data_IF_563485463459
#
_entry.id   IF_563485463459
#
_cell.length_a   1.000
_cell.length_b   1.000
_cell.length_c   1.000
_cell.angle_alpha   90.00
_cell.angle_beta   90.00
_cell.angle_gamma   90.00
#
_symmetry.space_group_name_H-M   'P 1'
#
loop_
_entity.id
_entity.type
_entity.pdbx_description
1 polymer ?
#
# COMPACT_ATOMS: atom_id res chain seq x y z
N UNK A 1 -13.42 23.72 -3.55
CA UNK A 1 -12.55 22.74 -2.43
C UNK A 1 -11.59 22.13 -3.73
N UNK A 2 -9.97 22.16 -3.64
CA UNK A 2 -9.33 21.11 -4.00
C UNK A 2 -9.17 19.92 -3.54
N UNK A 3 -8.47 19.18 -4.63
CA UNK A 3 -8.29 17.44 -4.66
C UNK A 3 -7.53 17.09 -3.13
N UNK A 4 -6.66 17.83 -2.70
CA UNK A 4 -5.70 18.62 -1.71
C UNK A 4 -6.92 18.63 -0.23
N UNK A 5 -7.75 19.95 -0.33
CA UNK A 5 -8.27 19.82 0.79
C UNK A 5 -9.66 18.55 1.30
N UNK A 6 -10.21 18.50 -0.36
CA UNK A 6 -11.09 16.81 -0.33
C UNK A 6 -10.60 15.90 0.69
N UNK A 7 -9.74 15.30 0.16
CA UNK A 7 -8.73 14.21 0.76
C UNK A 7 -8.57 14.59 2.12
N UNK A 8 -8.04 15.74 2.87
CA UNK A 8 -8.14 15.95 4.25
C UNK A 8 -9.40 15.83 4.84
N UNK A 9 -10.17 16.35 4.08
CA UNK A 9 -11.85 16.18 4.88
C UNK A 9 -12.06 14.58 4.82
N UNK A 10 -12.14 14.21 4.06
CA UNK A 10 -12.31 12.30 3.64
C UNK A 10 -11.60 11.87 4.71
N UNK A 11 -10.23 11.51 4.89
CA UNK A 11 -9.18 11.11 5.98
C UNK A 11 -10.08 11.17 7.67
N UNK A 12 -9.96 13.02 7.59
CA UNK A 12 -9.99 13.60 8.93
C UNK A 12 -11.95 13.11 9.36
N UNK A 13 -12.61 12.50 8.77
CA UNK A 13 -14.39 12.48 8.42
C UNK A 13 -15.12 14.19 9.03
N UNK A 14 -14.68 14.93 8.27
CA UNK A 14 -14.97 16.48 8.13
C UNK A 14 -15.87 16.42 7.20
N UNK A 15 -16.58 15.34 6.43
CA UNK A 15 -18.02 15.99 5.60
C UNK A 15 -17.72 16.63 4.46
N UNK A 16 -16.63 15.83 3.53
CA UNK A 16 -15.94 16.37 2.46
C UNK A 16 -17.75 16.63 1.39
N UNK A 17 -17.46 17.34 0.84
CA UNK A 17 -18.64 18.21 -0.32
C UNK A 17 -18.63 16.37 -1.41
N UNK A 18 -17.73 15.61 -1.26
CA UNK A 18 -17.53 14.62 -2.36
C UNK A 18 -16.68 13.28 -1.61
N UNK A 19 -16.83 12.22 -1.99
CA UNK A 19 -15.48 10.96 -1.10
C UNK A 19 -14.58 11.12 -2.38
N UNK A 20 -13.67 10.84 -1.63
CA UNK A 20 -12.32 10.87 -2.56
C UNK A 20 -12.09 9.82 -4.00
N UNK A 21 -11.36 10.12 -4.94
CA UNK A 21 -11.26 9.54 -5.84
C UNK A 21 -9.99 9.49 -6.79
N UNK A 22 -9.48 8.14 -6.68
CA UNK A 22 -8.70 7.72 -7.69
C UNK A 22 -8.30 7.18 -8.96
N UNK A 23 -8.91 8.11 -9.53
CA UNK A 23 -9.60 6.91 -11.23
C UNK A 23 -8.87 7.58 -12.27
N UNK A 24 -8.82 6.71 -13.43
CA UNK A 24 -8.40 7.03 -14.69
C UNK A 24 -9.07 8.07 -15.18
N UNK A 25 -7.96 8.66 -16.33
CA UNK A 25 -8.51 10.07 -16.92
C UNK A 25 -9.68 9.46 -17.93
N UNK A 26 -11.16 9.78 -18.13
CA UNK A 26 -11.49 11.19 -17.66
C UNK A 26 -11.95 11.76 -16.51
N UNK A 27 -12.07 10.70 -15.39
CA UNK A 27 -12.35 10.92 -14.15
C UNK A 27 -11.68 11.22 -13.08
N UNK A 28 -12.66 12.10 -12.04
CA UNK A 28 -10.96 12.79 -11.29
C UNK A 28 -10.00 12.02 -10.24
N UNK A 29 -9.06 12.14 -10.32
CA UNK A 29 -8.29 11.94 -9.39
C UNK A 29 -7.26 12.65 -8.94
N UNK A 30 -7.98 12.63 -7.41
CA UNK A 30 -7.20 13.38 -6.39
C UNK A 30 -6.12 13.60 -5.50
N UNK A 31 -5.06 12.16 -6.02
CA UNK A 31 -3.75 12.08 -5.50
C UNK A 31 -2.86 12.17 -6.72
N UNK A 32 -2.02 12.63 -6.02
CA UNK A 32 -0.39 12.56 -6.84
C UNK A 32 0.64 12.22 -6.06
N UNK A 33 1.08 10.76 -6.76
CA UNK A 33 2.08 9.88 -5.79
C UNK A 33 3.44 10.05 -6.74
N UNK A 34 4.41 10.91 -5.52
CA UNK A 34 5.66 10.97 -5.98
C UNK A 34 6.84 9.55 -5.52
N UNK A 35 7.85 9.47 -6.05
CA UNK A 35 8.47 8.05 -5.27
C UNK A 35 9.74 8.58 -5.85
N UNK A 36 10.78 7.99 -5.08
CA UNK A 36 12.50 8.43 -5.33
C UNK A 36 12.85 7.28 -6.30
N UNK A 37 13.73 8.32 -6.91
CA UNK A 37 14.84 7.69 -8.22
C UNK A 37 15.28 6.36 -7.51
N UNK A 38 15.38 5.04 -7.67
CA UNK A 38 15.92 3.69 -7.21
C UNK A 38 17.13 4.32 -8.28
N UNK A 39 18.03 3.15 -7.88
CA UNK A 39 19.21 2.62 -8.48
C UNK A 39 18.92 2.00 -9.65
N UNK A 40 19.42 2.23 -10.68
CA UNK A 40 19.06 1.27 -12.18
C UNK A 40 19.41 -0.15 -11.34
N UNK A 41 18.74 -1.39 -11.89
CA UNK A 41 18.99 -2.45 -11.29
C UNK A 41 20.02 -3.32 -11.85
N UNK A 42 20.73 -4.25 -11.53
CA UNK A 42 21.46 -4.75 -12.28
C UNK A 42 20.96 -6.07 -13.19
N UNK A 43 20.96 -6.21 -14.46
CA UNK A 43 20.65 -7.00 -14.90
C UNK A 43 21.74 -8.20 -15.08
N UNK A 44 20.86 -9.36 -14.65
CA UNK A 44 21.93 -10.90 -14.96
C UNK A 44 21.08 -11.87 -16.02
N UNK A 45 22.40 -12.85 -16.30
CA UNK A 45 21.87 -13.36 -17.35
C UNK A 45 20.61 -14.61 -16.82
N UNK A 46 20.01 -14.96 -17.70
CA UNK A 46 18.94 -15.84 -17.01
C UNK A 46 19.54 -17.22 -16.73
N UNK A 47 19.14 -17.91 -15.65
CA UNK A 47 19.55 -18.97 -15.16
C UNK A 47 18.90 -20.72 -15.18
N UNK A 48 18.21 -20.48 -16.26
CA UNK A 48 16.94 -21.76 -16.67
C UNK A 48 16.10 -22.01 -17.84
N UNK A 49 15.16 -21.43 -17.17
CA UNK A 49 13.70 -21.33 -18.01
C UNK A 49 13.54 -19.65 -17.85
N UNK A 50 14.00 -19.01 -16.97
CA UNK A 50 13.72 -17.76 -16.75
C UNK A 50 13.76 -16.79 -17.72
N UNK A 51 12.70 -16.14 -18.10
CA UNK A 51 12.87 -15.06 -18.98
C UNK A 51 14.03 -13.88 -18.59
N UNK A 52 14.26 -13.63 -17.34
CA UNK A 52 14.97 -12.01 -17.08
C UNK A 52 15.00 -12.25 -15.83
N UNK A 53 16.21 -12.11 -14.89
CA UNK A 53 16.58 -12.23 -13.78
C UNK A 53 17.75 -10.71 -13.84
N UNK A 54 17.56 -10.34 -12.53
CA UNK A 54 18.27 -9.09 -12.12
C UNK A 54 18.28 -8.78 -11.18
N UNK A 55 18.96 -7.66 -10.17
CA UNK A 55 19.58 -7.32 -8.75
C UNK A 55 19.06 -6.37 -8.66
N UNK A 56 18.43 -5.84 -7.78
CA UNK A 56 17.69 -4.93 -7.00
C UNK A 56 18.86 -3.89 -6.12
N UNK A 57 18.52 -2.54 -5.80
CA UNK A 57 19.10 -1.95 -5.22
C UNK A 57 19.73 -2.65 -4.02
N UNK A 58 18.58 -3.01 -3.26
CA UNK A 58 18.78 -3.85 -2.13
C UNK A 58 20.06 -4.95 -2.04
N UNK A 59 20.01 -5.68 -3.64
CA UNK A 59 21.16 -6.89 -3.76
C UNK A 59 20.31 -7.85 -3.85
N UNK A 60 18.80 -7.74 -3.92
CA UNK A 60 17.95 -8.65 -3.67
C UNK A 60 17.96 -9.35 -5.23
N UNK A 61 18.09 -10.97 -5.90
CA UNK A 61 17.29 -11.12 -6.99
C UNK A 61 16.81 -12.05 -7.62
N UNK A 62 15.93 -11.04 -8.61
CA UNK A 62 14.59 -11.27 -8.67
C UNK A 62 14.83 -12.01 -9.72
N UNK A 63 14.01 -12.64 -10.64
CA UNK A 63 13.29 -13.53 -11.69
C UNK A 63 12.17 -13.69 -12.03
N UNK A 64 11.87 -14.09 -13.17
CA UNK A 64 10.58 -13.62 -13.83
C UNK A 64 10.24 -14.85 -15.29
N UNK A 65 9.58 -15.75 -15.38
CA UNK A 65 8.80 -15.93 -16.46
C UNK A 65 8.29 -15.32 -17.77
N UNK A 66 7.63 -14.39 -17.28
CA UNK A 66 7.00 -13.54 -17.83
C UNK A 66 7.74 -12.11 -17.99
N UNK A 67 7.12 -10.78 -18.58
CA UNK A 67 7.36 -9.29 -19.06
C UNK A 67 6.32 -8.89 -18.37
N UNK A 68 5.29 -9.17 -18.02
CA UNK A 68 4.04 -8.79 -17.67
C UNK A 68 4.29 -8.27 -15.49
N UNK A 69 4.83 -9.89 -14.89
CA UNK A 69 4.70 -9.64 -13.66
C UNK A 69 5.60 -9.09 -12.76
N UNK A 70 6.01 -8.95 -11.50
CA UNK A 70 6.76 -8.67 -10.94
C UNK A 70 8.18 -9.03 -10.87
N UNK A 71 8.21 -10.66 -11.08
CA UNK A 71 8.72 -11.56 -10.87
C UNK A 71 9.19 -11.42 -9.29
N UNK A 72 9.58 -12.68 -8.81
CA UNK A 72 9.85 -13.37 -7.26
C UNK A 72 11.27 -12.97 -7.44
N UNK A 73 11.67 -13.28 -5.85
CA UNK A 73 12.56 -13.40 -5.03
C UNK A 73 13.78 -14.59 -5.48
N UNK A 74 14.40 -15.20 -6.00
CA UNK A 74 15.70 -15.96 -6.06
C UNK A 74 16.48 -16.11 -5.07
N UNK A 75 16.81 -15.05 -4.88
CA UNK A 75 17.88 -14.80 -3.96
C UNK A 75 17.72 -13.53 -2.89
N UNK A 76 17.66 -13.81 -1.80
CA UNK A 76 17.92 -12.78 -0.54
C UNK A 76 19.56 -12.39 -0.69
N UNK A 77 19.44 -10.85 -0.27
CA UNK A 77 20.70 -10.56 0.20
C UNK A 77 21.36 -10.93 1.15
N UNK A 78 20.94 -11.83 2.04
CA UNK A 78 21.11 -11.92 3.14
C UNK A 78 20.50 -13.39 3.27
N UNK A 79 21.25 -13.96 2.20
CA UNK A 79 21.05 -15.72 2.15
C UNK A 79 21.54 -16.17 3.28
N UNK A 80 22.74 -15.89 4.07
CA UNK A 80 23.04 -16.72 5.37
C UNK A 80 23.82 -15.48 6.17
N UNK A 81 22.86 -15.65 7.44
CA UNK A 81 22.81 -14.53 8.45
C UNK A 81 24.53 -14.11 8.88
N UNK A 82 25.76 -14.72 8.31
CA UNK A 82 26.60 -13.95 8.73
C UNK A 82 26.77 -12.82 7.65
N UNK A 83 25.98 -12.71 6.70
CA UNK A 83 26.00 -11.58 5.84
C UNK A 83 25.69 -10.38 6.08
N UNK A 84 24.81 -10.68 7.15
CA UNK A 84 24.19 -9.33 7.99
C UNK A 84 25.58 -8.51 8.33
N UNK A 85 26.53 -9.00 8.95
CA UNK A 85 26.85 -7.85 9.56
C UNK A 85 28.18 -7.37 8.18
N UNK A 86 28.13 -7.74 7.18
CA UNK A 86 28.62 -6.99 6.08
C UNK A 86 27.85 -6.42 4.89
N UNK A 87 26.70 -6.47 5.19
CA UNK A 87 25.60 -5.80 4.43
C UNK A 87 25.39 -4.52 4.76
N UNK A 88 25.22 -3.52 3.46
CA UNK A 88 24.94 -2.19 3.60
C UNK A 88 23.84 -1.73 2.82
N UNK A 89 22.82 -1.09 3.44
CA UNK A 89 21.90 -0.95 3.04
C UNK A 89 21.73 0.29 1.99
N UNK A 90 20.52 0.33 0.79
CA UNK A 90 21.09 1.58 -0.04
C UNK A 90 20.87 3.04 0.94
N UNK A 91 21.20 4.10 0.95
CA UNK A 91 20.80 5.23 1.47
C UNK A 91 19.79 5.93 1.39
N UNK A 92 18.27 5.27 1.73
CA UNK A 92 17.16 6.22 1.37
C UNK A 92 17.05 7.54 1.65
N UNK A 93 17.69 8.22 2.48
CA UNK A 93 17.71 9.55 2.72
C UNK A 93 18.76 10.54 2.23
N UNK A 94 19.10 9.76 1.10
CA UNK A 94 20.13 10.71 -0.37
C UNK A 94 18.84 11.51 -1.13
N UNK A 95 19.35 12.86 -0.34
CA UNK A 95 18.08 14.08 -1.10
C UNK A 95 17.95 13.95 -2.56
N UNK A 96 19.05 13.71 -3.70
CA UNK A 96 19.20 13.80 -4.64
C UNK A 96 17.99 13.21 -5.57
N UNK A 97 17.79 12.07 -4.82
CA UNK A 97 16.46 10.67 -5.15
C UNK A 97 15.26 11.79 -5.44
N UNK A 98 15.11 12.37 -4.71
CA UNK A 98 13.35 13.21 -4.70
C UNK A 98 13.13 14.61 -4.88
N UNK A 99 14.57 14.76 -5.74
CA UNK A 99 13.95 16.25 -6.23
C UNK A 99 12.83 15.81 -7.62
N UNK A 100 12.81 14.86 -8.02
CA UNK A 100 11.67 14.62 -9.22
C UNK A 100 9.89 14.91 -7.89
N UNK A 101 10.19 14.16 -7.05
CA UNK A 101 8.99 14.00 -6.11
C UNK A 101 8.81 15.62 -5.72
N UNK A 102 9.65 16.60 -5.09
CA UNK A 102 9.85 18.00 -4.86
C UNK A 102 9.29 18.54 -5.57
N UNK A 103 9.46 18.86 -7.09
CA UNK A 103 9.30 19.39 -8.15
C UNK A 103 7.67 19.04 -8.60
N UNK A 104 7.03 17.41 -8.08
CA UNK A 104 5.63 17.39 -8.82
C UNK A 104 4.90 18.00 -7.35
N UNK A 105 5.41 17.79 -6.52
CA UNK A 105 4.83 18.32 -5.29
C UNK A 105 4.79 20.17 -5.11
N UNK A 106 5.15 20.41 -5.61
CA UNK A 106 5.43 21.94 -5.40
C UNK A 106 4.46 22.94 -6.20
N UNK A 107 3.62 22.14 -7.44
CA UNK A 107 3.04 22.65 -8.57
C UNK A 107 1.76 22.35 -8.44
N UNK A 108 1.14 21.27 -7.45
CA UNK A 108 0.00 20.75 -7.70
C UNK A 108 -0.97 20.99 -6.24
N UNK A 109 -2.42 20.94 -6.62
CA UNK A 109 -3.36 21.35 -6.15
C UNK A 109 -3.72 19.72 -5.52
N UNK A 110 -3.49 18.46 -5.73
CA UNK A 110 -4.14 16.79 -5.90
C UNK A 110 -3.08 16.78 -4.01
N UNK A 111 -3.43 15.75 -3.48
CA UNK A 111 -2.83 15.27 -2.70
C UNK A 111 -2.01 14.65 -2.62
N UNK A 112 -0.71 15.04 -2.18
CA UNK A 112 0.73 14.42 -2.92
C UNK A 112 1.30 13.14 -1.51
N UNK A 113 1.00 12.03 -2.27
CA UNK A 113 1.69 10.68 -1.47
C UNK A 113 3.14 10.60 -2.15
N UNK A 114 3.78 10.14 -0.86
CA UNK A 114 5.25 9.84 -1.03
C UNK A 114 5.32 8.51 -0.62
N UNK A 115 5.81 7.39 -1.75
CA UNK A 115 5.37 5.97 -1.92
C UNK A 115 7.02 5.64 -1.22
N UNK A 116 7.12 4.68 -0.28
CA UNK A 116 8.26 4.02 0.08
C UNK A 116 8.12 2.44 -0.23
N UNK A 117 9.26 1.82 -0.30
CA UNK A 117 9.31 0.57 -0.24
C UNK A 117 8.36 -0.60 0.57
N UNK A 118 8.09 0.02 1.32
CA UNK A 118 7.22 -1.16 2.59
C UNK A 118 7.53 -0.68 4.15
N UNK A 119 7.45 -1.62 4.84
CA UNK A 119 7.52 -1.49 6.17
C UNK A 119 8.21 -2.70 6.04
N UNK A 120 9.00 -3.04 7.80
CA UNK A 120 10.00 -4.05 7.86
C UNK A 120 9.83 -5.17 7.43
N UNK A 121 8.68 -5.78 7.40
CA UNK A 121 7.81 -7.18 6.69
C UNK A 121 8.09 -7.14 5.34
N UNK A 122 7.77 -5.84 4.23
CA UNK A 122 8.00 -6.33 3.32
C UNK A 122 9.45 -6.06 2.74
N UNK A 123 10.12 -5.30 3.26
CA UNK A 123 12.04 -5.28 3.11
C UNK A 123 12.38 -6.45 3.57
N UNK A 124 11.78 -7.17 4.58
CA UNK A 124 12.79 -8.16 5.13
C UNK A 124 12.19 -9.22 4.73
N UNK A 125 11.58 -9.50 4.16
CA UNK A 125 11.06 -10.86 3.19
C UNK A 125 11.64 -10.78 1.75
N UNK A 126 11.84 -10.09 1.83
CA UNK A 126 12.73 -9.57 0.21
C UNK A 126 14.28 -9.79 0.32
N UNK A 127 14.82 -8.98 1.02
CA UNK A 127 16.29 -9.49 1.89
C UNK A 127 16.51 -10.90 2.06
N UNK A 128 15.94 -11.29 3.05
CA UNK A 128 15.66 -12.78 3.59
C UNK A 128 14.36 -13.37 3.20
N UNK A 129 14.42 -14.37 1.89
CA UNK A 129 13.98 -15.22 0.91
C UNK A 129 12.71 -15.46 1.93
N UNK A 130 10.94 -15.20 1.35
CA UNK A 130 10.31 -14.98 2.50
C UNK A 130 9.78 -16.61 3.52
N UNK A 131 10.15 -17.81 2.94
CA UNK A 131 10.14 -19.00 3.41
C UNK A 131 11.30 -18.95 4.72
N UNK A 132 12.38 -18.68 4.35
CA UNK A 132 13.40 -18.37 5.24
C UNK A 132 12.96 -17.36 6.39
N UNK A 133 12.37 -16.50 5.88
CA UNK A 133 12.41 -15.69 6.70
C UNK A 133 11.14 -15.83 7.79
N UNK A 134 9.71 -16.36 7.46
CA UNK A 134 8.97 -16.36 8.42
C UNK A 134 9.57 -17.93 9.37
N UNK A 135 10.23 -18.86 9.34
CA UNK A 135 10.81 -19.76 9.66
C UNK A 135 11.82 -18.64 10.73
N UNK A 136 12.74 -17.85 10.17
CA UNK A 136 13.71 -16.86 11.41
C UNK A 136 12.83 -16.33 11.88
N UNK A 137 11.46 -15.44 11.84
CA UNK A 137 10.72 -15.05 12.99
C UNK A 137 10.43 -16.38 14.34
N UNK A 138 10.61 -17.10 14.12
CA UNK A 138 10.42 -18.05 15.03
C UNK A 138 11.67 -18.32 15.52
N UNK A 139 12.87 -18.60 15.07
CA UNK A 139 13.79 -19.48 15.61
C UNK A 139 14.99 -18.58 15.86
N UNK A 140 15.19 -17.55 15.47
CA UNK A 140 16.03 -16.71 14.77
C UNK A 140 16.09 -15.41 15.50
N UNK A 141 15.08 -14.71 16.28
CA UNK A 141 14.32 -13.71 16.61
C UNK A 141 15.55 -12.34 16.94
N UNK A 142 16.45 -12.63 17.79
CA UNK A 142 17.77 -11.84 17.53
C UNK A 142 18.02 -11.15 16.36
N UNK A 143 18.14 -12.19 15.71
CA UNK A 143 18.58 -11.66 14.28
C UNK A 143 17.67 -11.00 13.46
N UNK A 144 16.43 -11.43 13.29
CA UNK A 144 15.47 -10.72 12.72
C UNK A 144 15.53 -8.81 13.68
N UNK A 145 15.75 -9.40 15.05
CA UNK A 145 15.47 -7.36 15.34
C UNK A 145 16.50 -6.90 14.58
N UNK A 146 17.68 -7.46 14.82
CA UNK A 146 18.56 -6.78 14.09
C UNK A 146 18.46 -6.10 12.75
N UNK A 147 17.93 -7.25 11.86
CA UNK A 147 17.57 -7.15 10.50
C UNK A 147 16.40 -6.04 10.22
N UNK A 148 15.80 -6.13 11.64
CA UNK A 148 14.44 -5.11 11.29
C UNK A 148 14.97 -3.59 11.65
N UNK A 149 16.15 -3.04 12.25
CA UNK A 149 16.43 -2.17 13.16
C UNK A 149 17.19 -1.54 11.56
N UNK A 150 18.21 -2.15 11.54
CA UNK A 150 18.74 -2.16 10.22
C UNK A 150 17.99 -1.67 8.75
N UNK A 151 16.92 -2.16 8.58
CA UNK A 151 15.37 -1.41 8.04
C UNK A 151 14.79 -0.19 7.89
N UNK A 152 14.73 -0.41 9.21
CA UNK A 152 13.81 0.58 10.03
C UNK A 152 14.43 2.33 9.68
N UNK A 153 15.73 1.98 10.09
CA UNK A 153 16.98 3.52 10.20
C UNK A 153 16.84 3.73 8.63
N UNK A 154 16.52 3.13 7.56
CA UNK A 154 16.68 3.49 6.29
C UNK A 154 15.05 3.64 5.62
N UNK A 155 14.19 3.78 5.96
CA UNK A 155 12.68 3.69 6.31
C UNK A 155 12.72 5.10 7.04
N UNK A 156 12.67 5.55 7.75
CA UNK A 156 12.91 6.76 8.76
C UNK A 156 13.82 7.98 7.72
N UNK A 157 14.62 7.58 7.57
CA UNK A 157 15.29 8.69 6.56
C UNK A 157 14.78 8.28 5.25
N UNK A 158 13.88 7.93 5.06
CA UNK A 158 12.83 7.84 3.67
C UNK A 158 12.03 9.07 4.34
N UNK A 159 11.00 8.52 4.84
CA UNK A 159 9.76 9.25 5.46
C UNK A 159 10.24 10.72 5.64
N UNK A 160 11.64 10.91 6.16
CA UNK A 160 12.23 12.41 6.14
C UNK A 160 12.42 13.23 5.39
N UNK A 161 12.86 12.58 4.38
CA UNK A 161 13.05 13.59 2.77
C UNK A 161 12.06 12.83 2.00
N UNK A 162 10.83 12.88 1.99
CA UNK A 162 9.30 12.75 1.28
C UNK A 162 8.74 13.99 2.36
N UNK A 163 8.66 14.04 3.60
CA UNK A 163 8.45 15.47 4.20
C UNK A 163 8.93 16.31 3.75
N UNK A 164 10.18 16.52 3.61
CA UNK A 164 11.35 17.91 3.06
C UNK A 164 10.65 18.34 1.46
N UNK A 165 10.19 17.36 1.30
CA UNK A 165 9.80 17.06 -1.03
C UNK A 165 8.85 17.79 -0.39
N UNK A 166 7.65 17.62 0.43
CA UNK A 166 6.44 18.19 1.12
C UNK A 166 5.66 17.21 0.62
N UNK A 167 5.32 15.84 1.00
CA UNK A 167 4.47 15.28 0.74
C UNK A 167 2.79 15.40 1.59
N UNK A 168 1.74 15.00 1.64
CA UNK A 168 1.02 14.98 2.85
C UNK A 168 0.78 13.76 3.57
N UNK A 169 1.22 12.35 2.80
CA UNK A 169 0.86 11.39 3.09
C UNK A 169 2.26 10.22 2.99
N UNK A 170 2.22 9.19 3.27
CA UNK A 170 3.42 7.92 2.95
C UNK A 170 2.23 7.32 3.01
N UNK A 171 2.62 6.27 1.58
CA UNK A 171 1.85 5.31 1.26
C UNK A 171 3.19 3.92 1.21
N UNK A 172 2.75 2.65 1.35
CA UNK A 172 3.61 1.67 1.38
C UNK A 172 2.59 0.14 1.18
N UNK A 173 2.73 -1.05 0.65
CA UNK A 173 2.76 -1.88 0.69
C UNK A 173 3.56 -2.99 1.52
N UNK A 174 2.56 -3.46 2.38
CA UNK A 174 2.89 -4.38 3.44
C UNK A 174 2.02 -6.10 3.28
N UNK A 175 2.14 -6.59 2.24
CA UNK A 175 0.87 -7.15 2.48
C UNK A 175 1.21 -8.92 3.29
N UNK A 176 0.24 -8.86 4.28
CA UNK A 176 0.14 -9.41 5.60
C UNK A 176 -1.00 -11.28 5.34
N UNK A 177 -1.55 -10.70 4.52
CA UNK A 177 -2.63 -12.04 3.69
C UNK A 177 -2.21 -12.49 2.96
N UNK A 178 -3.22 -14.01 3.06
CA UNK A 178 -3.00 -15.16 2.27
C UNK A 178 -5.00 -14.93 2.05
N UNK A 179 -5.20 -15.93 0.86
CA UNK A 179 -6.49 -15.58 0.75
C UNK A 179 -7.88 -15.59 2.32
N UNK A 180 -7.21 -16.63 3.07
CA UNK A 180 -7.90 -16.72 4.33
C UNK A 180 -7.42 -16.02 5.76
N UNK A 181 -6.24 -15.96 6.08
CA UNK A 181 -5.47 -15.50 7.01
C UNK A 181 -4.26 -14.79 6.77
N UNK A 182 -3.40 -14.37 7.94
CA UNK A 182 -2.15 -13.47 7.70
C UNK A 182 -1.28 -14.99 7.96
N UNK A 183 0.08 -14.63 7.37
CA UNK A 183 0.96 -15.04 7.17
C UNK A 183 1.99 -15.74 8.62
N UNK A 184 1.71 -15.19 10.04
CA UNK A 184 1.81 -14.93 11.18
C UNK A 184 0.74 -15.16 12.08
N UNK A 185 0.79 -15.67 13.39
CA UNK A 185 -0.39 -15.48 14.16
C UNK A 185 -0.76 -14.01 14.97
N UNK A 186 -1.91 -13.31 15.09
CA UNK A 186 -1.88 -12.28 15.04
C UNK A 186 -1.25 -11.89 16.34
N UNK A 187 -1.06 -12.67 17.71
CA UNK A 187 -0.49 -12.48 18.60
C UNK A 187 0.81 -12.01 18.22
N UNK A 188 1.43 -13.16 17.91
CA UNK A 188 3.21 -12.77 17.00
C UNK A 188 3.09 -11.56 16.00
N UNK A 189 2.42 -11.46 15.53
CA UNK A 189 2.41 -10.23 14.81
C UNK A 189 2.27 -8.98 15.42
N UNK A 190 1.45 -8.72 17.09
CA UNK A 190 1.64 -7.85 17.49
C UNK A 190 3.02 -7.44 18.96
N UNK A 191 3.62 -8.71 18.85
CA UNK A 191 4.93 -9.11 19.42
C UNK A 191 5.91 -8.30 18.95
N UNK A 192 5.96 -8.81 17.14
CA UNK A 192 6.89 -8.71 16.70
C UNK A 192 6.64 -7.27 16.15
N UNK A 193 5.75 -7.29 15.19
CA UNK A 193 6.04 -5.73 13.86
C UNK A 193 4.89 -5.05 14.74
N UNK A 194 4.24 -5.22 15.50
CA UNK A 194 3.87 -3.95 16.10
C UNK A 194 4.30 -2.55 16.45
N UNK A 195 5.68 -2.70 17.20
CA UNK A 195 6.88 -1.97 17.19
C UNK A 195 7.06 -1.40 16.35
N UNK A 196 7.22 -2.12 15.59
CA UNK A 196 7.96 -1.39 14.34
C UNK A 196 7.11 -0.47 13.31
N UNK A 197 5.37 -0.57 13.42
CA UNK A 197 4.55 -0.11 12.94
C UNK A 197 4.45 1.19 13.67
N UNK A 198 4.61 1.06 15.29
CA UNK A 198 4.55 2.76 15.98
C UNK A 198 5.53 3.17 15.76
N UNK A 199 6.55 3.00 15.89
CA UNK A 199 7.82 3.57 15.50
C UNK A 199 7.74 4.63 13.87
N UNK A 200 7.11 3.54 12.72
CA UNK A 200 7.01 3.90 11.55
C UNK A 200 5.89 5.06 11.08
N UNK A 201 4.99 5.02 11.67
CA UNK A 201 3.84 5.82 12.09
C UNK A 201 3.74 6.95 12.43
N UNK A 202 4.26 6.52 13.92
CA UNK A 202 4.84 7.86 14.53
C UNK A 202 5.64 8.53 13.68
N UNK A 203 6.49 8.39 13.60
CA UNK A 203 7.48 9.34 12.33
C UNK A 203 6.73 10.23 11.26
N UNK A 204 6.11 9.58 10.92
CA UNK A 204 4.97 9.94 9.64
C UNK A 204 4.26 10.63 10.13
N UNK A 205 3.59 10.59 11.54
CA UNK A 205 2.58 11.89 12.02
C UNK A 205 3.25 12.86 13.28
N UNK A 206 4.77 12.74 13.50
CA UNK A 206 5.59 13.96 13.79
C UNK A 206 5.77 15.00 12.81
N UNK A 207 5.88 14.72 11.45
CA UNK A 207 5.96 15.29 10.52
C UNK A 207 4.45 15.84 9.76
N UNK A 208 2.83 16.00 10.34
CA UNK A 208 1.85 15.91 10.17
C UNK A 208 1.07 15.46 8.90
N UNK A 209 2.11 14.01 8.65
CA UNK A 209 1.83 13.74 7.36
C UNK A 209 0.67 12.39 7.54
N UNK A 210 -0.07 11.43 6.57
CA UNK A 210 -1.19 10.56 6.94
C UNK A 210 -0.35 9.16 6.73
N UNK A 211 -0.70 8.04 6.64
CA UNK A 211 -0.39 6.85 7.05
C UNK A 211 -1.22 5.96 6.17
N UNK A 212 -1.03 6.18 4.90
CA UNK A 212 -1.99 5.31 3.60
C UNK A 212 -1.50 3.42 3.46
N UNK A 213 -1.82 2.59 4.02
CA UNK A 213 -1.11 1.55 3.89
C UNK A 213 -2.16 0.14 2.71
N UNK A 214 -1.20 -0.13 2.08
CA UNK A 214 -1.80 -1.34 0.99
C UNK A 214 -1.69 -2.59 1.77
N UNK A 215 -2.66 -3.40 1.81
CA UNK A 215 -2.25 -4.68 1.78
C UNK A 215 -3.06 -5.86 1.18
N UNK A 216 -2.41 -6.52 0.35
CA UNK A 216 -2.80 -7.98 -0.23
C UNK A 216 -3.50 -8.95 0.74
N UNK A 217 -4.54 -9.84 0.64
CA UNK A 217 -5.11 -11.05 1.68
C UNK A 217 -5.92 -10.57 2.72
N UNK A 218 -6.40 -11.55 3.41
CA UNK A 218 -7.23 -11.20 4.35
C UNK A 218 -6.61 -11.02 5.79
N UNK A 219 -6.30 -9.49 6.30
CA UNK A 219 -6.00 -8.86 7.63
C UNK A 219 -6.75 -8.65 8.73
N UNK A 220 -7.92 -8.76 8.15
CA UNK A 220 -9.03 -8.34 9.52
C UNK A 220 -8.56 -8.66 10.86
N UNK A 221 -8.13 -9.62 11.06
CA UNK A 221 -7.86 -10.16 12.72
C UNK A 221 -6.93 -8.61 13.16
N UNK A 222 -6.13 -8.08 12.18
CA UNK A 222 -5.31 -6.87 13.12
C UNK A 222 -5.37 -5.70 12.16
N UNK A 223 -6.66 -5.64 11.97
CA UNK A 223 -7.25 -4.41 11.33
C UNK A 223 -7.10 -2.97 12.54
N UNK A 224 -7.95 -3.59 14.11
CA UNK A 224 -7.93 -2.52 14.82
C UNK A 224 -5.97 -2.12 15.48
N UNK A 225 -5.68 -3.62 15.59
CA UNK A 225 -4.09 -3.02 15.67
C UNK A 225 -3.65 -1.78 14.92
N UNK A 226 -4.07 -1.81 13.60
CA UNK A 226 -2.98 -1.24 12.49
C UNK A 226 -3.56 0.32 12.61
N UNK A 227 -5.00 0.62 12.64
CA UNK A 227 -5.48 1.80 13.28
C UNK A 227 -5.21 2.28 14.50
N UNK A 228 -4.46 1.28 15.85
CA UNK A 228 -3.71 2.10 16.62
C UNK A 228 -2.16 2.33 16.82
N UNK A 229 -2.02 1.51 15.68
CA UNK A 229 -0.15 1.91 14.95
C UNK A 229 -0.63 3.64 14.66
N UNK A 230 -1.73 4.10 13.78
CA UNK A 230 -1.30 5.16 13.01
C UNK A 230 -2.22 5.19 11.93
N UNK A 231 -2.68 4.28 11.48
CA UNK A 231 -2.74 3.65 9.89
C UNK A 231 -3.81 4.97 9.67
N UNK A 232 -3.71 5.74 8.23
CA UNK A 232 -4.71 6.35 8.40
C UNK A 232 -5.97 5.97 7.32
N UNK A 233 -5.35 5.35 6.08
CA UNK A 233 -6.10 4.85 5.51
C UNK A 233 -5.65 3.49 5.05
N UNK A 234 -6.68 2.55 4.39
CA UNK A 234 -6.02 1.39 4.06
C UNK A 234 -6.62 0.89 3.10
N UNK A 235 -5.73 0.76 1.74
CA UNK A 235 -6.22 0.08 0.11
C UNK A 235 -6.47 -1.16 0.21
N UNK A 236 -7.51 -1.62 0.32
CA UNK A 236 -8.14 -3.24 -0.51
C UNK A 236 -8.61 -3.10 -1.94
N UNK A 237 -7.63 -4.08 -2.46
CA UNK A 237 -8.32 -4.19 -3.96
C UNK A 237 -9.31 -5.47 -3.64
N UNK A 238 -9.47 -6.13 -2.85
CA UNK A 238 -10.39 -7.02 -2.37
C UNK A 238 -11.03 -7.00 -1.41
N UNK A 239 -12.11 -5.87 -1.24
CA UNK A 239 -12.85 -5.60 -0.04
C UNK A 239 -13.86 -6.89 0.58
N UNK A 240 -14.05 -7.09 -0.49
CA UNK A 240 -15.10 -8.61 -0.25
C UNK A 240 -14.70 -9.76 0.52
N UNK A 241 -12.85 -9.82 0.33
CA UNK A 241 -12.33 -10.81 1.31
C UNK A 241 -12.39 -10.99 2.85
N UNK A 242 -12.83 -9.43 2.86
CA UNK A 242 -12.75 -8.84 4.77
C UNK A 242 -13.79 -8.59 5.11
N UNK A 243 -14.82 -8.95 3.73
CA UNK A 243 -16.60 -8.64 4.56
C UNK A 243 -16.52 -7.23 4.52
N UNK A 244 -17.14 -6.15 3.53
CA UNK A 244 -17.36 -5.05 3.75
C UNK A 244 -18.19 -4.22 5.09
N UNK A 245 -19.21 -5.21 5.09
CA UNK A 245 -19.65 -4.84 6.27
C UNK A 245 -19.13 -4.76 7.43
N UNK A 246 -18.50 -6.43 7.95
CA UNK A 246 -17.54 -6.27 8.88
C UNK A 246 -16.38 -5.17 8.91
N UNK A 247 -15.56 -5.03 7.86
CA UNK A 247 -15.56 -3.61 7.79
C UNK A 247 -15.64 -2.18 7.95
N UNK A 248 -16.83 -1.76 7.78
CA UNK A 248 -18.01 -1.03 7.89
C UNK A 248 -18.15 -0.33 9.51
N UNK A 249 -18.87 -1.65 9.79
CA UNK A 249 -19.29 -1.81 11.49
C UNK A 249 -18.24 -2.02 12.40
N UNK A 250 -17.05 -2.39 12.20
CA UNK A 250 -16.00 -2.73 13.18
C UNK A 250 -14.92 -1.75 13.32
N UNK A 251 -14.58 -0.36 12.04
CA UNK A 251 -13.86 0.12 11.54
C UNK A 251 -14.14 1.36 10.91
N UNK A 252 -15.25 1.38 10.56
CA UNK A 252 -15.65 2.44 9.64
C UNK A 252 -15.59 4.06 10.80
N UNK A 253 -15.46 5.19 10.27
CA UNK A 253 -15.41 6.10 11.04
C UNK A 253 -13.94 6.36 11.54
N UNK A 254 -13.54 4.97 11.80
CA UNK A 254 -11.51 5.12 12.55
C UNK A 254 -10.90 5.21 11.49
N UNK A 255 -10.61 4.71 10.16
CA UNK A 255 -9.86 4.91 9.17
C UNK A 255 -10.63 4.99 7.81
N UNK A 256 -10.30 4.94 6.71
CA UNK A 256 -10.59 5.72 5.73
C UNK A 256 -10.05 4.11 5.09
N UNK A 257 -11.49 4.03 4.16
CA UNK A 257 -11.41 2.85 3.45
C UNK A 257 -10.95 3.55 1.84
N UNK A 258 -9.69 2.82 1.19
CA UNK A 258 -9.71 3.21 -0.48
C UNK A 258 -9.77 1.88 -1.17
N UNK A 259 -10.97 1.86 -2.19
CA UNK A 259 -11.06 0.14 -2.71
C UNK A 259 -11.59 0.64 -3.92
N UNK A 260 -11.07 0.01 -4.92
CA UNK A 260 -12.00 0.10 -5.89
C UNK A 260 -12.99 -1.55 -6.05
N UNK A 261 -14.27 -1.26 -7.08
CA UNK A 261 -15.06 -2.45 -6.91
C UNK A 261 -14.11 -4.00 -6.85
N UNK A 262 -14.45 -5.32 -6.49
CA UNK A 262 -13.49 -6.05 -5.50
C UNK A 262 -13.31 -6.97 -7.43
N UNK A 263 -11.86 -7.15 -7.30
CA UNK A 263 -10.98 -7.38 -8.65
C UNK A 263 -11.22 -9.27 -8.56
N UNK A 264 -11.92 -9.73 -7.14
CA UNK A 264 -11.94 -11.16 -7.52
C UNK A 264 -13.15 -11.60 -7.59
N UNK A 265 -14.23 -11.10 -7.07
CA UNK A 265 -15.33 -11.57 -6.66
C UNK A 265 -16.58 -10.72 -7.96
N UNK A 266 -15.93 -9.70 -8.01
CA UNK A 266 -17.03 -8.60 -8.66
C UNK A 266 -16.87 -8.35 -10.16
N UNK A 267 -15.62 -7.41 -10.52
CA UNK A 267 -14.87 -6.98 -11.78
C UNK A 267 -14.95 -8.46 -12.56
N UNK A 268 -14.70 -9.24 -11.95
CA UNK A 268 -14.44 -10.60 -13.05
C UNK A 268 -15.61 -11.22 -14.34
N UNK A 269 -17.21 -10.54 -12.80
CA UNK A 269 -18.34 -11.21 -13.44
C UNK A 269 -18.55 -10.56 -15.18
N UNK A 270 -18.06 -9.54 -14.97
CA UNK A 270 -18.81 -8.23 -15.99
C UNK A 270 -19.93 -7.74 -15.88
N UNK A 271 -20.62 -8.25 -15.09
CA UNK A 271 -22.09 -7.56 -14.86
C UNK A 271 -22.29 -6.39 -14.56
N UNK A 272 -22.92 -5.39 -15.08
CA UNK A 272 -22.51 -4.04 -15.12
C UNK A 272 -23.64 -3.41 -14.05
N UNK A 273 -24.87 -4.44 -13.46
CA UNK A 273 -25.79 -4.15 -12.60
C UNK A 273 -24.95 -4.77 -11.15
N UNK A 274 -24.38 -5.83 -11.15
CA UNK A 274 -23.48 -6.33 -10.14
C UNK A 274 -22.25 -5.26 -9.94
N UNK A 275 -21.58 -4.51 -10.72
CA UNK A 275 -20.76 -3.61 -10.30
C UNK A 275 -20.87 -2.17 -10.03
N UNK A 276 -22.21 -1.80 -10.70
CA UNK A 276 -22.68 -0.71 -10.31
C UNK A 276 -23.69 -0.79 -8.76
N UNK A 277 -24.49 -1.89 -8.31
CA UNK A 277 -24.46 -1.39 -7.08
C UNK A 277 -23.30 -1.78 -6.00
N UNK A 278 -22.47 -2.35 -6.25
CA UNK A 278 -21.30 -2.47 -5.10
C UNK A 278 -20.97 -1.55 -5.36
N UNK A 279 -19.99 -0.44 -6.26
CA UNK A 279 -19.76 0.71 -6.37
C UNK A 279 -20.53 1.56 -5.33
N UNK A 280 -21.53 1.79 -5.54
CA UNK A 280 -22.48 2.47 -4.52
C UNK A 280 -22.93 1.74 -3.28
N UNK A 281 -22.64 0.25 -2.81
CA UNK A 281 -22.75 -0.06 -1.68
C UNK A 281 -21.41 0.48 -1.15
N UNK A 282 -19.83 -0.07 -1.58
CA UNK A 282 -18.94 0.99 -1.07
C UNK A 282 -19.21 1.76 -0.45
N UNK A 283 -19.06 3.12 -1.49
CA UNK A 283 -19.70 4.30 -0.64
C UNK A 283 -20.66 4.30 0.69
N UNK A 284 -22.16 3.44 0.01
CA UNK A 284 -22.79 3.57 1.77
C UNK A 284 -22.37 3.06 2.69
N UNK A 285 -21.45 1.89 2.67
CA UNK A 285 -20.57 1.78 3.88
C UNK A 285 -19.46 2.15 4.26
N UNK A 286 -18.94 2.78 3.48
CA UNK A 286 -17.43 3.77 3.98
C UNK A 286 -17.74 5.48 3.87
N UNK A 287 -18.34 5.73 3.08
CA UNK A 287 -18.53 6.98 3.15
C UNK A 287 -19.28 7.87 4.15
N UNK A 288 -20.06 6.97 5.02
CA UNK A 288 -21.55 7.25 6.11
C UNK A 288 -20.78 7.87 6.98
N UNK A 289 -19.60 8.18 7.41
CA UNK A 289 -19.10 8.30 8.57
C UNK A 289 -18.81 10.15 8.68
N UNK A 290 -19.24 10.75 8.06
CA UNK A 290 -18.62 12.24 7.30
C UNK A 290 -17.11 11.70 6.78
N UNK A 291 -16.89 11.33 5.87
CA UNK A 291 -15.84 11.21 5.37
C UNK A 291 -15.45 9.19 5.22
N UNK A 292 -14.33 9.16 5.01
CA UNK A 292 -14.02 7.76 5.29
C UNK A 292 -13.80 7.04 4.06
N UNK A 293 -14.40 7.26 2.38
CA UNK A 293 -14.47 6.45 1.84
C UNK A 293 -13.35 6.91 0.32
N UNK A 294 -12.59 6.32 -0.56
CA UNK A 294 -11.76 7.15 -1.15
C UNK A 294 -11.61 5.73 -2.37
N UNK A 295 -12.76 5.83 -3.44
CA UNK A 295 -12.90 4.92 -4.84
C UNK A 295 -11.48 4.57 -5.80
N UNK A 296 -11.45 3.99 -5.73
CA UNK A 296 -9.86 3.29 -6.55
C UNK A 296 -9.83 2.81 -7.44
N UNK A 297 -9.59 2.73 -8.64
CA UNK A 297 -8.99 1.78 -9.96
C UNK A 297 -8.07 0.75 -9.49
N UNK A 298 -8.01 -0.58 -10.13
CA UNK A 298 -6.94 -1.67 -10.47
C UNK A 298 -6.67 -1.25 -11.62
N UNK A 299 -5.13 -1.03 -11.86
CA UNK A 299 -4.38 -0.81 -12.78
C UNK A 299 -4.33 -2.03 -13.60
N UNK A 300 -3.98 -3.32 -13.42
CA UNK A 300 -4.02 -4.21 -14.20
C UNK A 300 -5.01 -5.27 -14.53
N UNK A 301 -5.52 -5.01 -15.57
CA UNK A 301 -7.17 -5.23 -16.04
C UNK A 301 -6.88 -6.70 -16.64
N UNK A 302 -5.71 -6.99 -17.44
CA UNK A 302 -5.20 -8.13 -18.07
C UNK A 302 -4.87 -9.52 -16.39
N UNK A 303 -4.20 -9.20 -15.79
CA UNK A 303 -4.44 -9.95 -14.72
C UNK A 303 -5.81 -10.70 -13.92
N UNK A 304 -6.99 -9.87 -14.11
CA UNK A 304 -8.05 -10.12 -13.35
C UNK A 304 -8.79 -10.60 -14.86
N UNK A 305 -8.16 -10.35 -15.75
CA UNK A 305 -9.64 -10.48 -17.11
C UNK A 305 -10.78 -10.16 -17.26
N UNK A 306 -10.48 -8.79 -17.54
CA UNK A 306 -11.23 -7.65 -17.78
C UNK A 306 -10.37 -6.98 -19.03
N UNK A 307 -11.52 -5.59 -19.56
CA UNK A 307 -11.08 -4.87 -20.39
C UNK A 307 -11.11 -3.48 -19.24
N UNK A 308 -10.93 -2.19 -19.56
CA UNK A 308 -10.56 -1.17 -19.15
C UNK A 308 -12.21 -0.40 -18.92
N UNK A 309 -13.43 -1.11 -20.17
CA UNK A 309 -14.47 -1.00 -20.15
C UNK A 309 -15.14 -1.21 -19.37
N UNK A 310 -14.92 -2.52 -18.14
CA UNK A 310 -15.60 -3.36 -17.30
C UNK A 310 -15.43 -2.11 -16.29
N UNK A 311 -14.04 -1.75 -15.88
CA UNK A 311 -13.81 -0.85 -14.25
C UNK A 311 -14.33 0.86 -15.07
N UNK A 312 -15.03 1.06 -16.27
CA UNK A 312 -15.54 2.63 -16.50
C UNK A 312 -16.91 1.80 -15.64
N UNK A 313 -17.43 1.54 -15.92
CA UNK A 313 -18.71 1.19 -15.12
C UNK A 313 -18.50 1.04 -13.84
N UNK A 314 -17.66 1.03 -13.31
CA UNK A 314 -17.28 1.41 -11.71
C UNK A 314 -16.88 2.65 -11.06
N UNK A 315 -15.88 2.96 -11.88
CA UNK A 315 -15.72 5.14 -12.60
C UNK A 315 -17.02 5.51 -12.51
N UNK A 316 -17.79 5.08 -13.31
CA UNK A 316 -19.19 6.17 -13.63
C UNK A 316 -20.07 6.15 -12.41
N UNK A 317 -19.79 5.09 -12.17
CA UNK A 317 -21.07 4.39 -10.51
C UNK A 317 -20.56 5.69 -9.68
N UNK A 318 -18.83 5.27 -9.46
CA UNK A 318 -18.04 6.46 -8.39
C UNK A 318 -18.62 7.10 -8.42
N UNK A 319 -18.44 8.01 -9.94
CA UNK A 319 -18.81 9.78 -10.25
C UNK A 319 -20.37 10.06 -9.68
N UNK A 320 -21.13 9.15 -9.99
CA UNK A 320 -22.40 9.22 -9.77
C UNK A 320 -23.32 9.52 -8.54
N UNK A 321 -22.76 8.61 -7.94
CA UNK A 321 -23.03 8.50 -6.44
C UNK A 321 -22.62 8.69 -5.21
N UNK A 322 -21.18 9.23 -5.72
CA UNK A 322 -19.98 9.83 -5.00
C UNK A 322 -19.98 11.25 -4.89
N UNK A 323 -20.70 11.85 -5.43
CA UNK A 323 -20.99 13.30 -5.72
C UNK A 323 -22.24 13.80 -4.78
N UNK A 324 -23.32 12.83 -5.06
CA UNK A 324 -24.84 13.20 -4.03
C UNK A 324 -24.25 13.20 -2.52
N UNK A 325 -24.63 14.55 -1.71
CA UNK A 325 -24.62 15.05 -0.25
C UNK A 325 -25.54 13.69 0.58
N UNK A 326 -25.74 12.52 0.06
CA UNK A 326 -26.73 11.85 1.13
C UNK A 326 -25.53 11.11 2.25
N UNK A 327 -24.57 11.86 2.48
CA UNK A 327 -23.51 11.17 3.63
C UNK A 327 -24.29 11.54 4.83
N UNK A 328 -25.43 11.49 5.14
CA UNK A 328 -26.24 11.95 6.24
C UNK A 328 -26.34 10.73 7.45
#
# INVERSE_FOLDING_TARGET
MNSRKIIKAVINFKNPPRIGMVLPEPYPNDFLIGRRTESNPQILPPERSELRRWKDEWGVTWASLTEFDKGEVVLGAINDWKNLKHYYPPDLGKKSDYAEATKLFAETQKFRIGFIPGFTFSVARKLRKLEDYLCDVVLERQKIDKLHNLIRNELLKAIDSFSEAGADAIMFCEDWGTQNQLFVSPDMWREIFRPEFQILAGRIHDHGMNVIMHSCGKITSIIGDLIQCGIDCLQFDQPRLHGIEILSENYGGKVTFWCPVDVQKTLPTQDSELITNEAKFLIEKFGSFGGGFIAGYYTNNEAIGITPDIQKIASESFLKFGCSGNFK
#
